data_IF_805965602723
#
_entry.id   IF_805965602723
#
_cell.length_a   1.000
_cell.length_b   1.000
_cell.length_c   1.000
_cell.angle_alpha   90.00
_cell.angle_beta   90.00
_cell.angle_gamma   90.00
#
_symmetry.space_group_name_H-M   'P 1'
#
loop_
_entity.id
_entity.type
_entity.pdbx_description
1 polymer ?
#
# COMPACT_ATOMS: atom_id res chain seq x y z
N UNK A 1 -31.66 -17.53 -31.04
CA UNK A 1 -32.40 -16.69 -29.46
C UNK A 1 -30.74 -17.47 -28.84
N UNK A 2 -30.13 -15.85 -28.54
CA UNK A 2 -28.99 -15.98 -27.80
C UNK A 2 -29.21 -15.56 -26.29
N UNK A 3 -29.28 -16.75 -25.23
CA UNK A 3 -29.91 -16.74 -23.93
C UNK A 3 -28.92 -15.56 -23.33
N UNK A 4 -29.80 -14.44 -23.12
CA UNK A 4 -28.49 -13.75 -22.24
C UNK A 4 -28.45 -13.93 -20.17
N UNK A 5 -27.00 -14.81 -20.09
CA UNK A 5 -26.76 -15.45 -19.33
C UNK A 5 -26.07 -14.00 -18.45
N UNK A 6 -27.43 -13.86 -17.24
CA UNK A 6 -27.30 -12.59 -16.43
C UNK A 6 -25.75 -13.26 -15.47
N UNK A 7 -24.73 -12.58 -16.01
CA UNK A 7 -23.67 -12.50 -14.83
C UNK A 7 -24.55 -12.62 -13.27
N UNK A 8 -24.47 -13.34 -12.71
CA UNK A 8 -24.59 -13.89 -11.20
C UNK A 8 -23.22 -12.96 -10.84
N UNK A 9 -23.54 -11.53 -10.43
CA UNK A 9 -22.37 -11.05 -9.61
C UNK A 9 -21.74 -11.81 -8.39
N UNK A 10 -20.90 -12.29 -8.00
CA UNK A 10 -20.22 -13.05 -7.07
C UNK A 10 -20.61 -11.79 -6.13
N UNK A 11 -20.04 -12.40 -4.79
CA UNK A 11 -19.86 -11.60 -3.76
C UNK A 11 -18.46 -10.70 -4.21
N UNK A 12 -18.43 -9.50 -3.99
CA UNK A 12 -17.17 -7.92 -4.15
C UNK A 12 -16.04 -9.02 -3.36
N UNK A 13 -14.96 -8.86 -4.41
CA UNK A 13 -13.78 -9.67 -4.11
C UNK A 13 -13.37 -8.18 -2.92
N UNK A 14 -12.80 -8.29 -2.25
CA UNK A 14 -11.72 -7.76 -1.14
C UNK A 14 -10.52 -8.17 -0.77
N UNK A 15 -9.63 -8.19 -1.66
CA UNK A 15 -8.54 -8.59 -1.53
C UNK A 15 -7.22 -7.79 -1.87
N UNK A 16 -6.55 -7.38 -0.69
CA UNK A 16 -5.19 -6.80 -0.41
C UNK A 16 -3.59 -7.57 -0.95
N UNK A 17 -3.43 -7.45 -2.24
CA UNK A 17 -2.20 -8.35 -2.44
C UNK A 17 -0.86 -7.36 -2.63
N UNK A 18 0.29 -8.22 -1.81
CA UNK A 18 1.18 -7.22 -1.32
C UNK A 18 2.48 -8.11 -2.26
N UNK A 19 3.15 -7.60 -3.06
CA UNK A 19 4.39 -8.24 -4.35
C UNK A 19 5.62 -7.59 -3.94
N UNK A 20 6.95 -8.27 -3.81
CA UNK A 20 8.03 -7.52 -4.37
C UNK A 20 7.86 -7.79 -6.22
N UNK A 21 8.84 -7.03 -6.72
CA UNK A 21 9.41 -6.95 -8.06
C UNK A 21 11.18 -6.13 -8.58
N UNK A 22 11.51 -6.79 -9.08
CA UNK A 22 12.54 -5.69 -9.71
C UNK A 22 12.61 -4.70 -10.76
N UNK A 23 11.31 -4.82 -10.96
CA UNK A 23 10.97 -3.71 -12.29
C UNK A 23 9.49 -3.13 -11.26
N UNK A 24 9.15 -1.94 -12.05
CA UNK A 24 8.28 -1.45 -11.99
C UNK A 24 7.01 -1.65 -12.71
N UNK A 25 5.71 -1.99 -11.63
CA UNK A 25 4.55 -2.46 -11.90
C UNK A 25 3.43 -1.30 -12.36
N UNK A 26 4.14 -0.05 -12.22
CA UNK A 26 3.73 0.89 -12.40
C UNK A 26 4.05 1.44 -13.89
N UNK A 27 4.90 1.08 -14.14
CA UNK A 27 5.55 1.23 -15.58
C UNK A 27 5.15 0.78 -16.59
N UNK A 28 4.99 -0.97 -16.24
CA UNK A 28 4.82 -1.80 -16.77
C UNK A 28 2.79 -1.65 -17.06
N UNK A 29 1.82 -0.99 -16.37
CA UNK A 29 0.85 -0.33 -16.46
C UNK A 29 0.69 0.63 -17.64
N UNK A 30 1.65 1.75 -17.18
CA UNK A 30 1.49 2.86 -18.11
C UNK A 30 1.96 2.60 -19.29
N UNK A 31 3.03 1.55 -19.31
CA UNK A 31 3.28 1.20 -20.93
C UNK A 31 2.37 0.62 -21.39
N UNK A 32 1.60 -0.36 -21.39
CA UNK A 32 0.35 -1.20 -22.12
C UNK A 32 -0.80 -0.80 -22.16
N UNK A 33 -1.50 0.81 -21.29
CA UNK A 33 -2.33 1.19 -21.05
C UNK A 33 -2.19 2.73 -21.01
N UNK A 34 -2.70 3.59 -22.43
CA UNK A 34 -2.64 4.76 -22.11
C UNK A 34 -3.22 5.72 -21.33
N UNK A 35 -4.93 5.54 -20.69
CA UNK A 35 -5.40 5.79 -19.64
C UNK A 35 -5.46 4.64 -18.51
N UNK A 36 -4.38 4.71 -17.66
CA UNK A 36 -4.54 4.08 -16.76
C UNK A 36 -4.54 4.32 -15.29
N UNK A 37 -5.13 5.75 -15.48
CA UNK A 37 -5.33 6.21 -13.99
C UNK A 37 -5.88 5.73 -13.08
N UNK A 38 -6.94 4.57 -13.31
CA UNK A 38 -7.68 4.21 -12.28
C UNK A 38 -7.14 3.23 -11.81
N UNK A 39 -6.61 2.30 -12.54
CA UNK A 39 -5.63 0.64 -12.24
C UNK A 39 -4.50 1.63 -11.46
N UNK A 40 -3.87 2.78 -11.79
CA UNK A 40 -2.90 3.01 -10.77
C UNK A 40 -3.64 3.49 -9.33
N UNK A 41 -4.61 4.12 -9.59
CA UNK A 41 -5.21 4.14 -8.12
C UNK A 41 -5.24 2.95 -7.21
N UNK A 42 -4.99 2.14 -7.48
CA UNK A 42 -4.84 0.46 -6.95
C UNK A 42 -4.13 0.14 -6.84
N UNK A 43 -3.00 0.69 -6.81
CA UNK A 43 -1.90 0.15 -7.10
C UNK A 43 -0.80 1.16 -6.16
N UNK A 44 -0.20 1.01 -5.21
CA UNK A 44 0.86 1.35 -4.39
C UNK A 44 1.75 0.81 -4.46
N UNK A 45 3.01 1.82 -5.38
CA UNK A 45 4.12 1.26 -5.98
C UNK A 45 4.94 1.87 -4.90
N UNK A 46 5.96 1.32 -3.90
CA UNK A 46 6.92 1.86 -3.05
C UNK A 46 8.30 1.61 -3.51
N UNK A 47 9.15 2.40 -3.61
CA UNK A 47 10.76 2.19 -4.03
C UNK A 47 11.49 2.20 -2.91
N UNK A 48 12.01 0.53 -2.98
CA UNK A 48 12.82 0.35 -2.01
C UNK A 48 14.19 0.98 -2.46
N UNK A 49 14.88 1.96 -1.86
CA UNK A 49 16.19 2.11 -2.53
C UNK A 49 17.07 0.46 -1.96
N UNK A 50 18.28 0.55 -3.33
CA UNK A 50 19.67 -0.14 -3.22
C UNK A 50 20.08 0.15 -1.77
N UNK A 51 20.15 -0.87 -1.04
CA UNK A 51 20.86 -0.17 0.21
C UNK A 51 22.56 -1.48 0.36
N UNK A 52 23.34 -0.92 0.30
CA UNK A 52 24.90 -1.58 0.44
C UNK A 52 24.44 -2.74 1.97
N UNK A 53 24.27 -3.70 1.73
CA UNK A 53 24.63 -4.29 2.64
C UNK A 53 26.00 -4.75 3.24
N UNK A 54 26.27 -4.32 4.16
CA UNK A 54 27.88 -5.05 5.27
C UNK A 54 27.70 -6.48 5.38
N UNK A 55 28.82 -7.41 5.70
CA UNK A 55 28.87 -8.75 5.98
C UNK A 55 28.36 -8.93 7.17
N UNK A 56 28.40 -7.70 8.57
CA UNK A 56 27.93 -7.82 9.31
C UNK A 56 25.69 -8.04 9.16
N UNK A 57 25.48 -6.65 8.20
CA UNK A 57 24.01 -6.86 7.85
C UNK A 57 23.96 -8.08 7.47
N UNK A 58 24.45 -9.07 6.90
CA UNK A 58 24.01 -9.88 5.69
C UNK A 58 24.41 -11.18 6.99
N UNK A 59 24.79 -11.41 8.29
CA UNK A 59 24.95 -12.44 9.04
C UNK A 59 23.33 -12.24 9.76
N UNK A 60 23.09 -11.03 10.28
CA UNK A 60 21.46 -10.82 11.16
C UNK A 60 20.63 -10.79 10.00
N UNK A 61 20.53 -10.58 8.96
CA UNK A 61 19.60 -11.24 7.83
C UNK A 61 19.42 -12.92 7.82
N UNK A 62 20.70 -13.02 7.72
CA UNK A 62 20.51 -14.80 7.56
C UNK A 62 20.07 -15.33 9.03
N UNK A 63 20.78 -14.96 9.87
CA UNK A 63 20.06 -15.30 11.78
C UNK A 63 18.82 -14.79 11.47
N UNK A 64 18.16 -13.63 11.07
CA UNK A 64 16.69 -13.91 10.93
C UNK A 64 15.85 -14.46 10.39
N UNK A 65 16.23 -15.04 9.35
CA UNK A 65 15.45 -16.29 8.23
C UNK A 65 14.99 -17.30 9.01
N UNK A 66 16.46 -17.66 9.78
CA UNK A 66 16.31 -19.06 10.54
C UNK A 66 15.24 -18.95 11.50
N UNK A 67 15.41 -17.68 12.40
CA UNK A 67 13.93 -17.85 13.21
C UNK A 67 12.71 -17.64 13.32
N UNK A 68 12.59 -16.92 11.66
CA UNK A 68 11.08 -16.88 10.73
C UNK A 68 10.92 -18.02 10.96
N UNK A 69 11.55 -19.18 10.26
CA UNK A 69 11.58 -20.38 9.93
C UNK A 69 10.54 -21.31 10.79
N UNK A 70 11.03 -21.12 12.58
CA UNK A 70 10.76 -21.72 13.56
C UNK A 70 9.90 -20.71 14.78
N UNK A 71 9.53 -19.69 14.05
CA UNK A 71 9.06 -18.78 14.73
C UNK A 71 7.99 -17.60 14.32
N UNK A 72 6.83 -18.21 13.39
CA UNK A 72 5.89 -17.74 12.41
C UNK A 72 4.52 -18.12 13.00
N UNK A 73 3.67 -17.13 12.50
CA UNK A 73 2.39 -16.88 12.97
C UNK A 73 2.15 -16.53 14.20
N UNK A 74 2.71 -16.85 15.45
CA UNK A 74 2.29 -16.11 16.11
C UNK A 74 1.15 -14.96 16.40
N UNK A 75 2.56 -13.92 16.32
CA UNK A 75 1.70 -12.32 16.15
C UNK A 75 0.38 -12.32 15.31
N UNK A 76 0.08 -13.00 14.44
CA UNK A 76 -1.16 -12.96 14.11
C UNK A 76 -1.96 -13.41 14.49
N UNK A 77 -2.02 -14.62 15.49
CA UNK A 77 -2.80 -14.99 16.51
C UNK A 77 -3.56 -13.69 17.53
N UNK A 78 -2.81 -13.72 18.34
CA UNK A 78 -2.86 -12.14 19.42
C UNK A 78 -3.27 -11.39 18.40
N UNK A 79 -2.88 -10.74 17.14
CA UNK A 79 -3.44 -9.40 16.33
C UNK A 79 -4.81 -9.61 16.10
N UNK A 80 -4.62 -10.89 15.47
CA UNK A 80 -6.66 -11.26 14.94
C UNK A 80 -7.40 -11.26 16.47
N UNK A 81 -6.72 -12.09 17.35
CA UNK A 81 -7.79 -12.39 18.49
C UNK A 81 -8.09 -10.44 19.25
N UNK A 82 -7.38 -9.83 19.09
CA UNK A 82 -7.32 -8.68 20.00
C UNK A 82 -8.61 -7.98 19.04
N UNK A 83 -8.43 -7.74 17.57
CA UNK A 83 -9.09 -7.28 16.85
C UNK A 83 -10.30 -7.33 17.23
N UNK A 84 -11.18 -8.73 16.97
CA UNK A 84 -12.19 -9.55 17.16
C UNK A 84 -12.59 -9.34 18.16
N UNK A 85 -12.00 -9.06 19.30
CA UNK A 85 -12.58 -8.48 20.65
C UNK A 85 -12.22 -6.86 20.89
N UNK A 86 -12.19 -6.16 20.19
CA UNK A 86 -12.19 -4.64 20.10
C UNK A 86 -12.49 -4.28 18.76
N UNK A 87 -13.52 -4.90 18.04
CA UNK A 87 -13.94 -3.99 16.49
C UNK A 87 -14.22 -2.61 16.80
N UNK A 88 -15.04 -2.04 17.79
CA UNK A 88 -15.13 -0.64 18.10
C UNK A 88 -14.35 0.05 17.89
N UNK A 89 -12.97 -0.20 18.44
CA UNK A 89 -12.15 0.58 19.10
C UNK A 89 -11.06 0.36 18.11
N UNK A 90 -10.98 -0.44 17.23
CA UNK A 90 -10.44 -0.94 15.96
C UNK A 90 -10.96 0.10 14.87
N UNK A 91 -12.01 0.00 14.75
CA UNK A 91 -12.64 0.91 13.89
C UNK A 91 -12.35 2.52 13.88
N UNK A 92 -12.48 2.89 15.04
CA UNK A 92 -12.09 4.37 15.77
C UNK A 92 -10.69 4.75 15.50
N UNK A 93 -9.97 3.72 15.71
CA UNK A 93 -8.21 4.15 15.98
C UNK A 93 -8.26 4.54 13.30
N UNK A 94 -9.10 3.58 13.64
CA UNK A 94 -8.48 3.09 11.78
C UNK A 94 -8.93 4.40 11.44
N UNK A 95 -10.39 4.95 11.48
CA UNK A 95 -10.83 5.98 11.19
C UNK A 95 -10.15 7.46 11.49
N UNK A 96 -9.63 7.17 12.64
CA UNK A 96 -8.79 8.76 13.45
C UNK A 96 -7.30 8.92 12.13
N UNK A 97 -6.93 7.32 11.66
CA UNK A 97 -5.60 7.24 11.75
C UNK A 97 -5.46 7.69 10.09
N UNK A 98 -6.62 7.36 9.49
CA UNK A 98 -6.88 7.55 8.03
C UNK A 98 -7.54 9.20 7.89
N UNK A 99 -8.15 9.57 8.57
CA UNK A 99 -8.73 10.99 8.45
C UNK A 99 -7.22 11.86 8.79
N UNK A 100 -6.16 11.65 9.75
CA UNK A 100 -5.01 12.44 9.99
C UNK A 100 -3.78 12.20 8.45
N UNK A 101 -4.39 10.55 7.77
CA UNK A 101 -3.45 10.57 6.98
C UNK A 101 -3.52 11.17 5.70
N UNK A 102 -4.76 11.11 5.07
CA UNK A 102 -5.42 12.09 4.55
C UNK A 102 -5.33 13.59 4.40
N UNK A 103 -5.54 14.12 5.50
CA UNK A 103 -4.85 15.13 6.11
C UNK A 103 -3.19 15.91 5.26
N UNK A 104 -2.28 14.96 5.77
CA UNK A 104 -1.16 14.61 5.99
C UNK A 104 -0.50 14.35 4.55
N UNK A 105 -1.11 13.97 4.00
CA UNK A 105 -0.12 13.82 2.34
C UNK A 105 -1.31 14.48 1.36
N UNK A 106 -2.47 15.19 1.84
CA UNK A 106 -3.30 16.00 0.82
C UNK A 106 -4.17 14.73 0.17
N UNK A 107 -4.34 13.65 0.45
CA UNK A 107 -5.30 12.49 -0.37
C UNK A 107 -6.61 13.32 -0.95
N UNK A 108 -7.08 12.86 -1.71
CA UNK A 108 -8.76 13.16 -1.86
C UNK A 108 -9.61 11.72 -2.17
N UNK A 109 -10.92 11.53 -2.17
CA UNK A 109 -11.85 10.68 -2.44
C UNK A 109 -11.19 9.58 -3.99
N UNK A 110 -10.30 10.37 -4.39
CA UNK A 110 -9.48 9.49 -5.67
C UNK A 110 -8.90 8.34 -5.39
N UNK A 111 -7.63 8.50 -4.06
CA UNK A 111 -6.85 8.23 -3.79
C UNK A 111 -7.06 6.87 -2.22
N UNK A 112 -8.51 6.99 -2.14
CA UNK A 112 -9.25 5.74 -0.73
C UNK A 112 -8.74 4.06 -1.10
N UNK A 113 -8.40 3.94 -1.71
CA UNK A 113 -7.63 2.81 -1.62
C UNK A 113 -6.00 2.78 -1.30
N UNK A 114 -5.25 3.59 -1.09
CA UNK A 114 -4.13 3.85 -0.93
C UNK A 114 -4.34 4.48 0.46
N UNK A 115 -5.45 5.28 1.03
CA UNK A 115 -5.49 5.55 2.26
C UNK A 115 -6.00 4.64 3.01
N UNK A 116 -6.83 4.11 2.61
CA UNK A 116 -7.60 2.47 3.65
C UNK A 116 -6.57 1.33 3.61
N UNK A 117 -5.58 1.54 2.60
CA UNK A 117 -4.70 0.35 2.56
C UNK A 117 -3.16 1.16 3.68
N UNK A 118 -2.38 2.02 3.65
CA UNK A 118 -2.12 2.32 4.11
C UNK A 118 -2.54 3.23 6.22
N UNK A 119 -3.40 3.60 6.46
CA UNK A 119 -4.34 3.79 7.36
C UNK A 119 -4.24 2.36 7.87
N UNK A 120 -4.90 1.42 7.49
CA UNK A 120 -4.91 -0.29 7.95
C UNK A 120 -3.64 -0.90 8.76
N UNK A 121 -2.30 -0.19 7.98
CA UNK A 121 -0.81 -0.70 8.06
C UNK A 121 -0.28 0.10 9.39
N UNK A 122 -0.83 0.96 9.58
CA UNK A 122 -0.74 1.90 10.41
C UNK A 122 -1.32 1.64 11.72
N UNK A 123 -2.58 1.30 11.58
CA UNK A 123 -3.33 1.09 12.58
C UNK A 123 -3.20 0.26 13.23
N UNK A 124 -2.57 -1.79 12.83
CA UNK A 124 -2.01 -2.85 13.27
C UNK A 124 -1.13 -2.25 13.76
N UNK A 125 0.19 -1.26 13.38
CA UNK A 125 1.51 -0.99 13.75
C UNK A 125 0.96 -0.62 15.33
N UNK A 126 0.21 0.27 15.69
CA UNK A 126 0.10 0.74 16.63
C UNK A 126 -0.78 -0.28 17.59
N UNK A 127 -1.26 -1.15 17.28
CA UNK A 127 -2.02 -2.25 18.04
C UNK A 127 -1.11 -2.88 18.92
N UNK A 128 -0.34 -3.29 17.46
CA UNK A 128 1.06 -4.43 17.91
C UNK A 128 1.93 -3.56 19.15
N UNK A 129 2.25 -2.55 19.09
CA UNK A 129 2.86 -1.52 20.17
C UNK A 129 2.18 -1.34 21.05
N UNK A 130 1.02 -0.65 21.41
CA UNK A 130 0.44 0.28 22.03
C UNK A 130 -0.63 -0.72 22.95
N UNK A 131 -1.23 -1.82 22.24
CA UNK A 131 -1.84 -2.59 22.97
C UNK A 131 -1.70 -3.27 23.10
N UNK A 132 -0.68 -4.83 22.18
CA UNK A 132 -0.28 -5.96 22.71
C UNK A 132 1.33 -5.84 23.13
N UNK A 133 1.60 -4.13 22.99
CA UNK A 133 3.45 -4.34 23.83
C UNK A 133 4.38 -5.09 22.82
N UNK A 134 4.24 -6.22 21.94
CA UNK A 134 4.97 -6.99 21.07
C UNK A 134 5.98 -6.11 20.50
N UNK A 135 5.86 -5.37 20.21
CA UNK A 135 6.82 -4.87 19.14
C UNK A 135 7.17 -3.06 20.01
N UNK A 136 8.50 -2.79 19.45
CA UNK A 136 9.91 -1.69 19.82
C UNK A 136 9.57 -0.39 19.15
N UNK A 137 8.93 -0.44 17.68
CA UNK A 137 9.78 0.22 17.31
C UNK A 137 8.40 1.88 17.16
N UNK A 138 8.76 3.14 16.84
CA UNK A 138 7.99 4.47 16.52
C UNK A 138 7.09 4.18 15.68
N UNK A 139 6.38 4.20 16.03
CA UNK A 139 4.84 4.49 15.05
C UNK A 139 4.45 5.67 14.75
N UNK A 140 5.43 6.96 15.45
CA UNK A 140 5.29 7.86 14.22
C UNK A 140 6.57 8.10 13.40
N UNK A 141 7.22 7.22 13.10
CA UNK A 141 8.30 7.37 12.18
C UNK A 141 7.96 6.42 10.93
N UNK A 142 7.02 5.53 11.63
CA UNK A 142 5.82 4.72 10.41
C UNK A 142 4.80 5.84 9.79
N UNK A 143 4.23 6.44 10.52
CA UNK A 143 3.29 7.21 9.81
C UNK A 143 3.83 8.27 8.90
N UNK A 144 4.75 9.47 9.78
CA UNK A 144 5.82 9.98 9.06
C UNK A 144 6.27 9.65 7.52
N UNK A 145 6.79 8.70 7.43
CA UNK A 145 7.36 7.66 6.35
C UNK A 145 6.37 6.99 5.08
N UNK A 146 5.31 6.90 5.58
CA UNK A 146 3.93 6.57 4.71
C UNK A 146 3.57 7.76 4.45
N UNK A 147 3.53 9.23 5.00
CA UNK A 147 3.47 10.09 4.42
C UNK A 147 3.90 10.85 2.97
N UNK A 148 5.52 10.35 3.65
CA UNK A 148 6.42 10.95 1.99
C UNK A 148 6.29 9.80 1.13
N UNK A 149 5.42 8.90 1.43
CA UNK A 149 5.62 7.47 0.04
C UNK A 149 4.05 7.77 -0.57
N UNK A 150 3.49 8.34 0.00
CA UNK A 150 2.02 8.59 -0.65
C UNK A 150 2.05 9.89 -1.65
N UNK A 151 2.50 11.17 -0.63
CA UNK A 151 3.47 12.30 -1.49
C UNK A 151 4.02 11.92 -2.55
N UNK A 152 5.43 11.11 -2.62
CA UNK A 152 5.80 10.40 -3.99
C UNK A 152 5.07 10.18 -4.98
N UNK A 153 4.27 9.05 -4.74
CA UNK A 153 3.20 8.46 -5.19
C UNK A 153 2.44 9.60 -6.15
N UNK A 154 1.26 10.44 -5.43
CA UNK A 154 0.56 11.22 -6.00
C UNK A 154 1.72 12.37 -7.19
N UNK A 155 2.86 12.82 -6.56
CA UNK A 155 3.73 12.84 -7.72
C UNK A 155 3.82 12.63 -8.83
N UNK A 156 3.77 11.36 -8.87
CA UNK A 156 4.60 10.37 -9.79
C UNK A 156 3.26 10.04 -10.94
N UNK A 157 1.88 10.52 -10.30
CA UNK A 157 0.45 10.13 -11.13
C UNK A 157 0.39 11.55 -11.63
N UNK A 158 0.84 12.85 -11.14
CA UNK A 158 0.74 13.82 -11.73
C UNK A 158 2.15 13.93 -13.08
N UNK A 159 2.98 13.74 -13.65
CA UNK A 159 3.89 13.72 -14.42
C UNK A 159 3.91 12.65 -15.27
N UNK A 160 2.87 11.49 -14.76
CA UNK A 160 2.54 10.62 -15.64
C UNK A 160 0.97 11.18 -16.58
N UNK A 161 0.52 11.80 -15.83
CA UNK A 161 -0.30 12.55 -16.76
C UNK A 161 -0.29 13.81 -17.61
N UNK A 162 1.12 14.33 -17.61
CA UNK A 162 1.85 15.55 -17.96
C UNK A 162 2.60 15.14 -19.43
N UNK A 163 3.38 13.60 -18.91
CA UNK A 163 3.94 13.02 -20.00
C UNK A 163 2.25 12.72 -21.42
N UNK A 164 1.29 12.59 -20.94
CA UNK A 164 0.55 11.76 -21.90
C UNK A 164 -0.33 12.98 -22.49
N UNK A 165 -0.70 13.78 -21.89
CA UNK A 165 -0.43 15.61 -22.86
C UNK A 165 -0.03 15.73 -23.44
N UNK A 166 1.44 15.40 -23.24
CA UNK A 166 2.62 15.94 -24.34
C UNK A 166 3.01 15.02 -25.28
N UNK A 167 2.70 13.79 -25.31
CA UNK A 167 2.39 12.43 -26.13
C UNK A 167 1.36 12.69 -27.13
N UNK A 168 -0.09 13.22 -26.91
CA UNK A 168 -0.81 13.42 -27.44
C UNK A 168 -1.24 15.30 -28.45
N UNK A 169 -0.40 16.18 -27.38
CA UNK A 169 0.02 17.45 -28.53
C UNK A 169 1.48 17.24 -29.55
N UNK A 170 2.23 16.20 -29.04
CA UNK A 170 2.79 16.12 -30.46
C UNK A 170 1.99 15.04 -31.77
N UNK A 171 1.77 14.49 -31.35
CA UNK A 171 0.84 13.56 -32.02
C UNK A 171 0.05 14.17 -33.35
N UNK A 172 -0.87 15.25 -32.27
CA UNK A 172 -1.30 15.92 -33.52
C UNK A 172 -1.09 17.56 -33.92
N UNK A 173 0.29 17.51 -33.71
CA UNK A 173 1.48 18.24 -34.15
C UNK A 173 1.70 18.32 -35.57
N UNK A 174 1.75 16.71 -35.54
CA UNK A 174 2.76 16.01 -36.55
C UNK A 174 1.15 15.73 -37.59
N UNK A 175 0.19 15.98 -37.87
CA UNK A 175 -0.52 15.89 -38.64
C UNK A 175 -0.78 17.07 -39.49
#
# INVERSE_FOLDING_TARGET
QSGNIERVRGKPWELLSLSSATSSMWDAVTNYKADAEAELLRLLEINVPDMQLTTEDKKITDKLFEEVKVNYGWLGIEFVQWVMNNKEETRTMLDAVRVRLDQAAGLTSKHRFWSAGVAAVITAAIILRKKLGITKYNTSNIFEWSVKQLILAKARMGDAKSNTNELLGRYIAEK
#
